data_IF_900470097665
#
_entry.id   IF_900470097665
#
_cell.length_a   1.000
_cell.length_b   1.000
_cell.length_c   1.000
_cell.angle_alpha   90.00
_cell.angle_beta   90.00
_cell.angle_gamma   90.00
#
_symmetry.space_group_name_H-M   'P 1'
#
loop_
_entity.id
_entity.type
_entity.pdbx_description
1 polymer ?
#
# COMPACT_ATOMS: atom_id res chain seq x y z
N UNK A 1 6.61 -3.94 -19.25
CA UNK A 1 5.45 -3.41 -20.39
C UNK A 1 4.53 -2.38 -20.20
N UNK A 2 4.36 -1.87 -20.73
CA UNK A 2 3.47 -0.86 -20.37
C UNK A 2 2.25 -1.91 -19.48
N UNK A 3 1.28 -0.27 -19.23
CA UNK A 3 -0.19 -1.40 -18.02
C UNK A 3 -0.74 -1.96 -19.16
N UNK A 4 -2.01 -2.75 -19.04
CA UNK A 4 -2.86 -3.10 -19.94
C UNK A 4 -4.23 -1.69 -20.19
N UNK A 5 -4.54 -1.65 -21.37
CA UNK A 5 -5.30 -0.29 -21.82
C UNK A 5 -6.88 -0.94 -22.14
N UNK A 6 -7.75 -0.32 -21.10
CA UNK A 6 -8.82 -0.61 -20.88
C UNK A 6 -9.48 -0.36 -21.73
N UNK A 7 -10.59 -0.96 -22.52
CA UNK A 7 -11.27 -1.26 -23.41
C UNK A 7 -11.88 0.38 -23.50
N UNK A 8 -12.04 1.03 -24.51
CA UNK A 8 -12.66 2.55 -24.32
C UNK A 8 -14.36 2.04 -24.66
N UNK A 9 -14.91 2.90 -23.15
CA UNK A 9 -16.48 3.03 -23.33
C UNK A 9 -17.13 3.83 -24.35
N UNK A 10 -16.78 4.20 -25.44
CA UNK A 10 -17.34 5.17 -26.22
C UNK A 10 -17.13 4.73 -27.77
N UNK A 11 -16.86 3.48 -28.24
CA UNK A 11 -16.38 2.97 -29.37
C UNK A 11 -17.10 2.17 -29.84
N UNK A 12 -18.31 1.29 -29.85
CA UNK A 12 -18.56 0.44 -30.16
C UNK A 12 -20.30 0.55 -30.87
N UNK A 13 -19.86 -0.54 -32.15
CA UNK A 13 -20.50 -0.70 -33.66
C UNK A 13 -22.32 -0.97 -33.03
N UNK A 14 -22.94 -1.93 -33.61
CA UNK A 14 -24.29 -1.67 -33.87
C UNK A 14 -24.73 -2.97 -33.32
N UNK A 15 -24.16 -4.11 -32.19
CA UNK A 15 -24.50 -4.95 -31.43
C UNK A 15 -23.35 -4.91 -30.54
N UNK A 16 -23.55 -3.99 -29.11
CA UNK A 16 -22.82 -3.25 -28.11
C UNK A 16 -22.79 -4.47 -26.98
N UNK A 17 -23.75 -5.61 -26.95
CA UNK A 17 -23.60 -6.44 -25.73
C UNK A 17 -22.86 -7.41 -25.25
N UNK A 18 -22.66 -8.48 -26.47
CA UNK A 18 -21.73 -9.41 -26.03
C UNK A 18 -20.20 -9.07 -26.60
N UNK A 19 -19.86 -8.29 -27.67
CA UNK A 19 -18.44 -8.20 -27.86
C UNK A 19 -17.71 -7.17 -26.48
N UNK A 20 -18.66 -6.05 -26.28
CA UNK A 20 -17.64 -5.40 -25.34
C UNK A 20 -17.72 -6.12 -24.22
N UNK A 21 -18.76 -7.27 -23.61
CA UNK A 21 -18.38 -8.03 -22.58
C UNK A 21 -16.90 -9.48 -22.58
N UNK A 22 -17.19 -9.70 -23.46
CA UNK A 22 -15.77 -10.77 -24.13
C UNK A 22 -14.74 -9.77 -24.08
N UNK A 23 -14.14 -8.29 -24.87
CA UNK A 23 -13.35 -7.52 -24.41
C UNK A 23 -12.83 -7.53 -23.21
N UNK A 24 -13.93 -6.96 -22.14
CA UNK A 24 -13.82 -6.38 -20.93
C UNK A 24 -13.13 -7.47 -20.41
N UNK A 25 -14.08 -8.71 -20.74
CA UNK A 25 -13.48 -9.91 -19.52
C UNK A 25 -11.88 -10.39 -19.76
N UNK A 26 -11.48 -10.61 -21.04
CA UNK A 26 -9.87 -10.35 -21.44
C UNK A 26 -9.31 -9.42 -20.73
N UNK A 27 -9.33 -8.27 -20.56
CA UNK A 27 -8.83 -7.58 -20.76
C UNK A 27 -8.86 -7.34 -18.70
N UNK A 28 -9.50 -7.62 -18.11
CA UNK A 28 -9.59 -8.07 -16.35
C UNK A 28 -8.51 -9.20 -16.18
N UNK A 29 -9.03 -9.82 -16.78
CA UNK A 29 -7.80 -11.05 -16.57
C UNK A 29 -6.50 -10.64 -17.27
N UNK A 30 -6.06 -10.28 -17.69
CA UNK A 30 -4.99 -9.88 -18.34
C UNK A 30 -4.40 -9.08 -16.93
N UNK A 31 -5.18 -8.03 -16.76
CA UNK A 31 -4.70 -6.85 -15.74
C UNK A 31 -4.75 -7.47 -14.52
N UNK A 32 -5.90 -8.37 -13.96
CA UNK A 32 -5.51 -9.17 -12.81
C UNK A 32 -4.05 -10.41 -12.99
N UNK A 33 -4.01 -10.46 -14.04
CA UNK A 33 -2.42 -11.56 -14.09
C UNK A 33 -1.32 -10.33 -13.99
N UNK A 34 -1.26 -9.34 -14.29
CA UNK A 34 -0.31 -8.01 -14.42
C UNK A 34 -0.08 -7.90 -12.25
N UNK A 35 -1.31 -7.46 -11.92
CA UNK A 35 -1.37 -7.44 -10.43
C UNK A 35 -0.70 -8.53 -9.91
N UNK A 36 -0.99 -9.97 -10.34
CA UNK A 36 -0.20 -10.98 -9.69
C UNK A 36 0.91 -11.16 -9.55
N UNK A 37 1.69 -10.50 -10.88
CA UNK A 37 2.93 -10.60 -11.22
C UNK A 37 3.83 -9.81 -10.57
N UNK A 38 3.21 -8.21 -10.76
CA UNK A 38 3.80 -7.04 -10.06
C UNK A 38 3.79 -7.01 -8.28
N UNK A 39 2.60 -7.65 -7.82
CA UNK A 39 2.51 -8.13 -6.72
C UNK A 39 3.76 -8.85 -6.08
N UNK A 40 4.15 -9.85 -6.94
CA UNK A 40 5.04 -10.66 -6.36
C UNK A 40 6.40 -10.25 -6.48
N UNK A 41 6.67 -9.77 -7.50
CA UNK A 41 7.90 -9.13 -7.86
C UNK A 41 8.59 -7.48 -7.24
N UNK A 42 7.38 -6.87 -6.80
CA UNK A 42 7.38 -5.49 -6.50
C UNK A 42 6.76 -5.38 -4.64
N UNK A 43 6.10 -6.21 -4.35
CA UNK A 43 5.91 -5.53 -3.02
C UNK A 43 5.90 -6.71 -1.97
N UNK A 44 6.52 -8.07 -2.27
CA UNK A 44 7.13 -9.16 -1.63
C UNK A 44 8.29 -8.40 -0.85
N UNK A 45 8.22 -8.41 0.32
CA UNK A 45 9.29 -8.09 1.22
C UNK A 45 10.56 -8.76 1.43
N UNK A 46 11.78 -8.99 1.84
CA UNK A 46 12.70 -9.50 1.81
C UNK A 46 13.66 -8.83 2.56
N UNK A 47 13.79 -9.16 3.75
CA UNK A 47 14.91 -8.27 5.06
C UNK A 47 16.26 -7.94 4.38
N UNK A 48 16.24 -6.66 3.95
CA UNK A 48 17.59 -5.82 4.07
C UNK A 48 18.19 -5.28 4.93
N UNK A 49 19.53 -4.79 5.01
CA UNK A 49 20.16 -4.34 5.64
C UNK A 49 19.45 -3.24 6.17
N UNK A 50 18.98 -2.58 5.44
CA UNK A 50 18.03 -0.90 6.17
C UNK A 50 16.79 -1.44 6.73
N UNK A 51 16.29 -2.64 7.15
CA UNK A 51 15.64 -2.82 7.77
C UNK A 51 16.24 -3.25 9.16
N UNK A 52 17.23 -3.31 9.38
CA UNK A 52 17.59 -3.24 11.00
C UNK A 52 18.62 -1.91 11.15
N UNK A 53 18.23 -1.26 10.56
CA UNK A 53 18.56 0.53 10.87
C UNK A 53 17.94 1.23 12.26
N UNK A 54 18.53 2.11 12.77
CA UNK A 54 17.73 2.35 13.82
C UNK A 54 17.12 1.55 15.07
N UNK A 55 18.46 1.19 15.71
CA UNK A 55 18.28 0.02 16.55
C UNK A 55 16.93 -1.11 16.28
N UNK A 56 17.00 -1.36 15.24
CA UNK A 56 15.73 -2.53 14.69
C UNK A 56 17.16 -3.90 14.73
N UNK A 57 17.63 -4.38 15.33
CA UNK A 57 18.60 -5.62 15.20
C UNK A 57 18.30 -6.63 15.21
N UNK A 58 16.96 -7.01 15.90
CA UNK A 58 16.01 -7.84 15.83
C UNK A 58 14.60 -8.26 15.93
N UNK A 59 14.19 -7.22 15.10
CA UNK A 59 13.07 -6.80 14.06
C UNK A 59 13.19 -6.04 12.80
N UNK A 60 12.50 -6.95 12.15
CA UNK A 60 12.08 -5.54 10.84
C UNK A 60 11.77 -4.58 11.33
N UNK A 61 12.26 -3.31 10.98
CA UNK A 61 11.68 -1.71 11.10
C UNK A 61 10.32 -1.52 10.24
N UNK A 62 10.32 -1.85 9.56
CA UNK A 62 8.92 -1.64 8.64
C UNK A 62 8.03 -2.88 9.44
N UNK A 63 7.91 -3.30 10.21
CA UNK A 63 6.53 -4.50 10.51
C UNK A 63 6.97 -5.90 10.15
N UNK A 64 7.99 -6.54 9.12
CA UNK A 64 7.39 -7.96 8.42
C UNK A 64 8.35 -8.54 9.99
N UNK A 65 7.24 -10.07 9.36
CA UNK A 65 5.81 -10.62 9.26
C UNK A 65 4.82 -9.48 9.44
N UNK A 66 4.05 -9.74 8.65
CA UNK A 66 2.73 -9.09 9.14
C UNK A 66 1.99 -9.47 9.48
N UNK A 67 0.74 -9.42 10.82
CA UNK A 67 -0.08 -10.30 11.11
C UNK A 67 -0.88 -10.63 10.38
N UNK A 68 -1.12 -12.28 10.48
CA UNK A 68 -2.11 -12.77 9.68
C UNK A 68 -3.74 -12.48 9.90
N UNK A 69 -4.68 -12.16 9.09
CA UNK A 69 -6.14 -11.50 8.97
C UNK A 69 -6.80 -11.98 8.30
N UNK A 70 -7.75 -13.74 9.00
CA UNK A 70 -8.24 -14.32 7.78
C UNK A 70 -9.29 -13.20 7.08
N UNK A 71 -10.02 -12.99 7.85
CA UNK A 71 -11.21 -11.95 7.38
C UNK A 71 -10.68 -10.51 7.91
N UNK A 72 -11.41 -9.48 7.08
CA UNK A 72 -11.55 -7.78 8.13
C UNK A 72 -12.22 -8.04 8.80
N UNK A 73 -12.29 -6.94 10.05
CA UNK A 73 -12.73 -6.90 10.76
C UNK A 73 -12.74 -5.54 12.08
N UNK A 74 -13.76 -5.40 12.41
CA UNK A 74 -13.62 -3.67 13.66
C UNK A 74 -13.24 -4.66 15.04
N UNK A 75 -12.42 -3.98 15.71
CA UNK A 75 -12.04 -3.62 17.03
C UNK A 75 -12.50 -2.84 17.92
N UNK A 76 -13.67 -2.87 18.61
CA UNK A 76 -14.69 -1.80 19.57
C UNK A 76 -13.00 -1.69 20.70
N UNK A 77 -12.94 -2.28 20.83
CA UNK A 77 -12.13 -2.25 22.17
C UNK A 77 -10.47 -1.04 22.13
N UNK A 78 -10.39 -1.09 20.73
CA UNK A 78 -9.06 -0.16 20.22
C UNK A 78 -9.65 0.96 19.38
N UNK A 79 -11.33 0.89 18.77
CA UNK A 79 -11.58 1.69 17.70
C UNK A 79 -10.81 1.63 16.46
N UNK A 80 -10.20 0.10 16.38
CA UNK A 80 -9.51 -0.57 15.17
C UNK A 80 -9.69 -0.92 13.84
N UNK A 81 -9.73 -0.84 12.59
CA UNK A 81 -10.24 -1.45 11.08
C UNK A 81 -9.35 -2.60 11.00
N UNK A 82 -9.20 -4.09 11.40
CA UNK A 82 -8.15 -4.56 10.87
C UNK A 82 -8.56 -5.03 9.45
N UNK A 83 -7.84 -5.35 8.60
CA UNK A 83 -7.86 -5.31 7.16
C UNK A 83 -7.31 -7.10 7.00
N UNK A 84 -8.45 -7.84 5.90
CA UNK A 84 -7.70 -9.16 5.07
C UNK A 84 -6.30 -9.42 4.82
N UNK A 85 -5.21 -9.93 5.99
CA UNK A 85 -3.79 -10.25 5.50
C UNK A 85 -3.46 -11.26 5.25
N UNK A 86 -3.55 -12.45 4.33
CA UNK A 86 -3.66 -13.66 3.65
C UNK A 86 -1.96 -13.95 3.85
N UNK A 87 -1.18 -13.12 3.53
CA UNK A 87 0.56 -13.53 2.91
C UNK A 87 1.34 -12.47 4.27
N UNK A 88 1.97 -12.12 5.09
CA UNK A 88 2.48 -11.48 5.73
C UNK A 88 3.97 -11.14 5.20
N UNK A 89 4.18 -11.00 4.02
CA UNK A 89 5.59 -11.08 3.49
C UNK A 89 5.08 -9.87 2.47
N UNK A 90 3.51 -9.31 2.29
CA UNK A 90 3.38 -9.05 1.22
C UNK A 90 2.72 -7.43 1.60
N UNK A 91 3.61 -6.43 1.50
CA UNK A 91 2.85 -5.02 1.53
C UNK A 91 1.10 -4.75 1.43
N UNK A 92 0.53 -4.51 1.90
CA UNK A 92 -0.86 -3.58 1.79
C UNK A 92 -0.86 -2.98 0.21
N UNK A 93 -1.55 -3.23 -0.76
CA UNK A 93 -1.32 -2.34 -2.12
C UNK A 93 -2.76 -1.85 -2.73
N UNK A 94 -2.72 -1.21 -3.67
CA UNK A 94 -4.08 -1.11 -4.28
C UNK A 94 -3.62 -0.94 -5.90
N UNK A 95 -4.22 -2.08 -6.39
CA UNK A 95 -4.27 -2.96 -7.79
C UNK A 95 -3.67 -2.03 -8.83
N UNK A 96 -4.52 -0.93 -8.74
CA UNK A 96 -4.59 0.34 -10.08
C UNK A 96 -3.07 0.61 -9.68
N UNK A 97 -2.87 1.41 -8.45
CA UNK A 97 -1.47 1.81 -8.53
C UNK A 97 -0.33 0.96 -8.88
N UNK A 98 -0.67 -0.31 -8.08
CA UNK A 98 0.25 -1.55 -8.40
C UNK A 98 0.81 -1.81 -9.96
N UNK A 99 -0.50 -1.99 -11.14
CA UNK A 99 -0.28 -2.15 -12.18
C UNK A 99 0.23 -0.93 -12.94
N UNK A 100 -0.18 0.13 -12.88
CA UNK A 100 0.25 1.58 -13.64
C UNK A 100 1.51 2.09 -13.17
N UNK A 101 1.49 2.32 -11.82
CA UNK A 101 2.96 2.86 -11.75
C UNK A 101 4.01 1.96 -11.57
N UNK A 102 3.69 0.60 -11.36
CA UNK A 102 4.84 -0.19 -10.88
C UNK A 102 6.22 -0.72 -10.20
N UNK A 103 5.36 0.37 -9.09
CA UNK A 103 6.69 0.75 -7.91
C UNK A 103 6.05 -0.23 -6.59
N UNK A 104 7.08 -0.08 -6.07
CA UNK A 104 6.62 -0.55 -4.17
C UNK A 104 5.91 0.60 -3.65
N UNK A 105 5.04 0.03 -3.06
CA UNK A 105 4.08 0.99 -2.09
C UNK A 105 3.02 0.10 -1.02
N UNK A 106 3.22 1.00 -0.01
CA UNK A 106 2.62 0.40 1.40
C UNK A 106 1.30 1.41 1.92
N UNK A 107 0.01 0.72 1.65
CA UNK A 107 -1.14 1.71 2.09
C UNK A 107 -1.79 1.23 3.21
N UNK A 108 -1.90 1.91 4.15
CA UNK A 108 -2.32 1.89 5.41
C UNK A 108 -3.50 2.15 5.43
N UNK A 109 -4.49 1.84 6.42
CA UNK A 109 -5.71 2.58 7.07
C UNK A 109 -5.14 3.40 8.22
N UNK A 110 -5.78 4.34 8.13
CA UNK A 110 -5.77 5.39 9.04
C UNK A 110 -6.67 6.42 9.61
N UNK A 111 -8.01 5.38 10.41
CA UNK A 111 -8.94 5.99 10.34
C UNK A 111 -9.38 6.72 11.81
N UNK A 112 -9.13 5.90 13.10
CA UNK A 112 -8.91 6.33 14.49
C UNK A 112 -8.23 5.79 15.28
N UNK A 113 -8.53 6.16 16.46
CA UNK A 113 -7.56 5.66 17.50
C UNK A 113 -5.96 6.26 18.01
N UNK A 114 -5.57 5.45 18.33
CA UNK A 114 -4.11 5.57 18.90
C UNK A 114 -3.02 5.71 17.60
N UNK A 115 -3.35 5.00 16.51
CA UNK A 115 -2.60 4.74 15.20
C UNK A 115 -2.80 5.58 14.20
N UNK A 116 -4.28 6.70 13.96
CA UNK A 116 -4.68 7.97 13.39
C UNK A 116 -4.04 9.17 14.41
N UNK A 117 -3.78 8.98 15.77
CA UNK A 117 -3.09 10.15 16.54
C UNK A 117 -1.50 10.05 16.22
N UNK A 118 -1.15 8.89 16.14
CA UNK A 118 0.74 8.76 16.26
C UNK A 118 0.93 9.12 14.78
N UNK A 119 0.07 8.78 13.45
CA UNK A 119 0.21 8.91 11.81
C UNK A 119 0.19 10.65 11.86
N UNK A 120 -1.02 11.36 12.38
CA UNK A 120 -0.94 12.73 12.55
C UNK A 120 0.52 13.65 13.20
N UNK A 121 0.99 13.20 14.35
CA UNK A 121 2.51 13.41 14.67
C UNK A 121 2.99 13.46 13.95
N UNK A 122 3.43 12.15 13.34
CA UNK A 122 4.89 12.09 12.56
C UNK A 122 4.43 12.98 11.17
N UNK A 123 3.32 12.37 10.46
CA UNK A 123 2.98 13.62 9.52
C UNK A 123 3.06 15.05 9.53
N UNK A 124 3.28 15.49 10.51
CA UNK A 124 3.24 16.99 10.75
C UNK A 124 4.51 17.31 11.49
N UNK A 125 5.10 16.46 11.63
CA UNK A 125 6.77 16.33 12.23
C UNK A 125 7.27 16.76 11.25
N UNK A 126 7.07 15.37 10.31
CA UNK A 126 7.84 15.48 8.88
C UNK A 126 7.46 16.27 7.90
N UNK A 127 6.49 16.84 7.79
CA UNK A 127 5.77 17.86 6.70
C UNK A 127 6.68 19.47 7.18
N UNK A 128 6.51 19.72 8.78
CA UNK A 128 6.55 20.82 9.39
C UNK A 128 8.37 20.82 9.13
N UNK A 129 9.11 20.13 9.13
CA UNK A 129 10.43 19.39 9.21
C UNK A 129 11.59 20.79 9.79
N UNK A 130 11.03 20.91 11.10
CA UNK A 130 11.37 21.78 11.85
C UNK A 130 13.16 21.28 12.09
N UNK A 131 13.79 22.81 10.98
CA UNK A 131 14.90 22.71 10.64
C UNK A 131 16.00 22.76 12.07
N UNK A 132 15.42 23.23 13.25
CA UNK A 132 16.24 23.87 13.97
C UNK A 132 16.32 22.50 15.11
N UNK A 133 17.43 22.30 15.75
CA UNK A 133 17.39 21.51 16.41
C UNK A 133 17.30 21.79 17.34
N UNK A 134 16.93 21.30 18.96
CA UNK A 134 16.68 22.00 19.96
C UNK A 134 17.51 22.85 20.78
N UNK A 135 19.17 22.34 20.08
CA UNK A 135 20.48 22.67 20.34
C UNK A 135 20.50 24.27 19.54
N UNK A 136 20.20 24.28 18.35
CA UNK A 136 20.06 25.47 17.77
C UNK A 136 19.42 26.53 17.94
N UNK A 137 18.31 26.31 18.96
CA UNK A 137 17.25 26.73 19.63
C UNK A 137 17.98 27.30 21.02
N UNK A 138 18.51 26.77 21.94
CA UNK A 138 19.08 26.48 23.09
C UNK A 138 21.00 27.91 22.47
N UNK A 139 21.58 27.67 21.37
CA UNK A 139 22.15 28.54 21.35
C UNK A 139 22.33 29.96 20.64
N UNK A 140 20.52 30.31 20.52
CA UNK A 140 19.97 31.40 20.56
C UNK A 140 19.35 32.48 21.62
N UNK A 141 19.45 31.58 22.72
CA UNK A 141 19.24 32.47 24.31
C UNK A 141 20.32 32.93 24.89
#
# INVERSE_FOLDING_TARGET
>A
MPPPIPPSLLEQSDDPSVYATEMYQEWVALFMSEVKLCGEKLQRHTCRAVCHKYGNTDNCRFQFPHDIVVESFFDPATNSVFLKCLDPTVNYYHPIILVFDRHNHDIKCVLSGKAAKAASFYITDYITKMATNTYEMLTLI
#
